data_IF_781092892168
#
_entry.id   IF_781092892168
#
_cell.length_a   1.000
_cell.length_b   1.000
_cell.length_c   1.000
_cell.angle_alpha   90.00
_cell.angle_beta   90.00
_cell.angle_gamma   90.00
#
_symmetry.space_group_name_H-M   'P 1'
#
loop_
_entity.id
_entity.type
_entity.pdbx_description
1 polymer ?
#
# COMPACT_ATOMS: atom_id res chain seq x y z
N UNK A 1 -4.00 2.38 9.52
CA UNK A 1 -3.90 1.23 9.59
C UNK A 1 -2.24 0.92 9.38
N UNK A 2 -1.67 -0.42 10.35
CA UNK A 2 0.19 -0.09 9.95
C UNK A 2 0.11 -0.94 9.25
N UNK A 3 1.18 -0.78 7.92
CA UNK A 3 1.41 -1.91 6.75
C UNK A 3 3.09 -1.66 7.34
N UNK A 4 3.44 -3.26 6.82
CA UNK A 4 5.14 -3.23 6.51
C UNK A 4 5.33 -3.02 5.73
N UNK A 5 6.77 -2.09 5.30
CA UNK A 5 7.29 -1.60 4.23
C UNK A 5 8.20 -2.92 3.53
N UNK A 6 7.84 -3.08 2.47
CA UNK A 6 8.60 -4.11 1.54
C UNK A 6 9.32 -3.54 0.58
N UNK A 7 9.74 -2.26 0.39
CA UNK A 7 10.99 -2.31 0.14
C UNK A 7 12.31 -2.19 0.89
N UNK A 8 13.61 -2.23 -0.08
CA UNK A 8 15.03 -2.69 0.35
C UNK A 8 15.37 -1.28 0.98
N UNK A 9 16.28 -1.34 2.19
CA UNK A 9 16.96 -0.26 2.52
C UNK A 9 17.69 0.09 1.78
N UNK A 10 17.59 1.60 1.43
CA UNK A 10 18.19 2.25 0.26
C UNK A 10 17.99 2.62 -0.62
N UNK A 11 16.33 2.07 -1.14
CA UNK A 11 16.02 1.90 -2.26
C UNK A 11 14.89 3.97 -2.16
N UNK A 12 15.22 4.32 -3.43
CA UNK A 12 14.76 6.01 -3.58
C UNK A 12 12.88 6.15 -3.31
N UNK A 13 12.44 4.95 -2.84
CA UNK A 13 10.93 5.23 -3.23
C UNK A 13 10.93 3.94 -2.03
N UNK A 14 9.21 4.22 -1.07
CA UNK A 14 9.08 3.36 -0.21
C UNK A 14 7.75 2.74 -0.80
N UNK A 15 8.11 1.31 -0.45
CA UNK A 15 7.46 0.54 -0.89
C UNK A 15 6.25 -0.44 -0.22
N UNK A 16 5.18 -0.60 -0.19
CA UNK A 16 4.50 -1.33 0.86
C UNK A 16 3.09 -2.33 0.07
N UNK A 17 2.95 -3.26 0.66
CA UNK A 17 1.80 -3.91 -0.20
C UNK A 17 0.74 -4.81 0.35
N UNK A 18 -0.20 -3.67 0.15
CA UNK A 18 -1.59 -3.42 1.09
C UNK A 18 -2.95 -4.78 0.54
N UNK A 19 -3.07 -5.16 0.92
CA UNK A 19 -4.58 -6.34 0.69
C UNK A 19 -5.65 -5.23 1.09
N UNK A 20 -6.39 -5.59 -0.18
CA UNK A 20 -7.90 -5.67 0.30
C UNK A 20 -8.30 -6.26 0.76
N UNK A 21 -8.83 -5.75 2.03
CA UNK A 21 -9.70 -6.62 3.31
C UNK A 21 -10.31 -5.60 4.07
N UNK A 22 -10.74 -4.59 3.68
CA UNK A 22 -12.05 -3.49 4.13
C UNK A 22 -12.40 -2.57 3.69
N UNK A 23 -13.44 -1.82 3.84
CA UNK A 23 -14.46 -0.63 3.17
C UNK A 23 -12.51 0.82 2.69
N UNK A 24 -11.89 0.76 3.77
CA UNK A 24 -10.92 1.50 3.25
C UNK A 24 -9.98 1.40 2.65
N UNK A 25 -9.38 0.40 2.99
CA UNK A 25 -8.48 -0.56 1.46
C UNK A 25 -8.94 -0.86 0.04
N UNK A 26 -10.43 -1.09 0.42
CA UNK A 26 -11.24 -1.10 -1.14
C UNK A 26 -11.01 0.36 -1.88
N UNK A 27 -11.75 1.53 -0.81
CA UNK A 27 -11.47 2.99 -1.51
C UNK A 27 -10.17 3.48 -1.83
N UNK A 28 -9.27 3.09 -1.06
CA UNK A 28 -7.59 3.34 -1.22
C UNK A 28 -7.35 2.99 -2.87
N UNK A 29 -7.69 1.57 -2.87
CA UNK A 29 -6.94 0.60 -4.21
C UNK A 29 -8.20 1.39 -5.12
N UNK A 30 -9.28 1.77 -5.18
CA UNK A 30 -10.63 2.86 -6.32
C UNK A 30 -9.89 3.84 -6.70
N UNK A 31 -8.91 4.60 -6.15
CA UNK A 31 -8.10 6.09 -5.92
C UNK A 31 -7.06 5.70 -6.68
N UNK A 32 -6.23 4.99 -6.61
CA UNK A 32 -5.15 4.73 -7.38
C UNK A 32 -4.91 3.48 -8.51
N UNK A 33 -6.06 2.88 -8.83
CA UNK A 33 -6.38 2.03 -10.09
C UNK A 33 -6.68 3.04 -11.46
N UNK A 34 -6.33 3.85 -11.20
CA UNK A 34 -6.50 4.73 -12.65
C UNK A 34 -5.32 4.84 -13.47
#
# INVERSE_FOLDING_TARGET
HPFSITSAPGDDYLSVHIRTSGDWTTALKKLFSK
#
